data_IF_651440746083
#
_entry.id   IF_651440746083
#
_cell.length_a   1.000
_cell.length_b   1.000
_cell.length_c   1.000
_cell.angle_alpha   90.00
_cell.angle_beta   90.00
_cell.angle_gamma   90.00
#
_symmetry.space_group_name_H-M   'P 1'
#
loop_
_entity.id
_entity.type
_entity.pdbx_description
1 polymer ?
#
# COMPACT_ATOMS: atom_id res chain seq x y z
N UNK A 1 -5.25 -50.26 34.74
CA UNK A 1 -6.58 -48.21 35.04
C UNK A 1 -5.70 -47.29 34.11
N UNK A 2 -4.36 -47.45 34.59
CA UNK A 2 -3.30 -46.20 33.67
C UNK A 2 -2.83 -46.31 32.55
N UNK A 3 -2.82 -47.37 31.67
CA UNK A 3 -3.11 -47.63 30.52
C UNK A 3 -3.88 -46.82 29.41
N UNK A 4 -5.05 -47.52 30.12
CA UNK A 4 -6.71 -47.10 29.75
C UNK A 4 -6.77 -45.04 29.54
N UNK A 5 -6.44 -44.72 30.65
CA UNK A 5 -6.53 -43.13 30.50
C UNK A 5 -5.44 -42.79 29.75
N UNK A 6 -4.24 -43.11 29.70
CA UNK A 6 -3.10 -42.81 29.04
C UNK A 6 -3.75 -42.63 27.15
N UNK A 7 -4.05 -43.71 27.03
CA UNK A 7 -4.91 -44.32 25.63
C UNK A 7 -6.20 -43.08 25.10
N UNK A 8 -6.70 -43.20 26.25
CA UNK A 8 -8.04 -41.63 26.13
C UNK A 8 -7.59 -40.30 25.82
N UNK A 9 -6.44 -40.73 26.48
CA UNK A 9 -5.74 -39.26 26.54
C UNK A 9 -5.15 -38.71 25.62
N UNK A 10 -4.14 -39.58 24.82
CA UNK A 10 -3.61 -39.54 23.66
C UNK A 10 -4.83 -39.46 22.04
N UNK A 11 -5.67 -39.98 22.01
CA UNK A 11 -7.14 -40.05 21.18
C UNK A 11 -7.36 -38.72 21.53
N UNK A 12 -7.82 -38.36 22.82
CA UNK A 12 -8.51 -36.64 22.83
C UNK A 12 -7.61 -35.61 22.58
N UNK A 13 -6.28 -35.79 22.53
CA UNK A 13 -5.08 -34.92 21.99
C UNK A 13 -5.09 -34.77 20.84
N UNK A 14 -5.25 -36.03 20.00
CA UNK A 14 -5.10 -36.16 18.42
C UNK A 14 -6.27 -35.93 17.81
N UNK A 15 -7.31 -36.00 18.11
CA UNK A 15 -8.53 -35.07 18.08
C UNK A 15 -8.82 -33.80 18.31
N UNK A 16 -8.30 -33.40 19.04
CA UNK A 16 -7.89 -32.00 19.05
C UNK A 16 -7.29 -31.08 17.83
N UNK A 17 -5.67 -32.19 18.25
CA UNK A 17 -4.92 -31.70 16.86
C UNK A 17 -5.78 -31.75 15.15
N UNK A 18 -6.39 -32.87 15.38
CA UNK A 18 -7.35 -33.19 13.75
C UNK A 18 -8.32 -31.82 13.63
N UNK A 19 -8.93 -31.95 14.22
CA UNK A 19 -9.90 -30.81 14.46
C UNK A 19 -9.22 -29.19 13.93
N UNK A 20 -8.49 -29.02 14.95
CA UNK A 20 -7.58 -27.57 14.67
C UNK A 20 -7.11 -27.38 13.59
N UNK A 21 -6.42 -28.39 12.88
CA UNK A 21 -5.79 -28.56 11.74
C UNK A 21 -6.63 -28.24 10.39
N UNK A 22 -7.53 -28.79 10.83
CA UNK A 22 -8.70 -28.96 10.05
C UNK A 22 -9.61 -27.73 9.81
N UNK A 23 -10.16 -26.79 11.06
CA UNK A 23 -10.32 -25.79 10.90
C UNK A 23 -9.40 -24.74 10.40
N UNK A 24 -8.22 -24.41 10.74
CA UNK A 24 -6.94 -23.26 10.14
C UNK A 24 -7.24 -23.59 8.73
N UNK A 25 -7.04 -25.15 8.16
CA UNK A 25 -7.66 -24.98 6.61
C UNK A 25 -8.38 -24.74 6.01
N UNK A 26 -9.69 -24.54 6.92
CA UNK A 26 -10.92 -24.51 6.27
C UNK A 26 -11.04 -22.98 6.22
N UNK A 27 -10.37 -22.53 7.39
CA UNK A 27 -10.28 -20.71 7.69
C UNK A 27 -9.46 -20.08 6.45
N UNK A 28 -8.21 -20.92 6.39
CA UNK A 28 -7.28 -20.15 5.78
C UNK A 28 -7.56 -20.00 4.35
N UNK A 29 -8.31 -18.61 3.85
CA UNK A 29 -8.23 -18.52 2.43
C UNK A 29 -7.36 -18.11 1.47
N UNK A 30 -7.21 -19.02 0.54
CA UNK A 30 -5.72 -19.26 0.13
C UNK A 30 -6.32 -17.77 -0.88
N UNK A 31 -4.68 -17.17 -1.05
CA UNK A 31 -4.53 -15.61 -1.45
C UNK A 31 -5.10 -16.27 -3.23
N UNK A 32 -6.01 -15.88 -3.37
CA UNK A 32 -6.19 -15.84 -4.37
C UNK A 32 -5.74 -14.74 -5.36
N UNK A 33 -4.39 -14.23 -6.03
CA UNK A 33 -3.29 -13.38 -6.64
C UNK A 33 -3.86 -13.31 -7.69
N UNK A 34 -5.22 -12.82 -8.10
CA UNK A 34 -5.19 -12.29 -9.14
C UNK A 34 -4.08 -10.82 -9.49
N UNK A 35 -3.30 -11.69 -10.65
CA UNK A 35 -2.30 -10.87 -10.58
C UNK A 35 -2.21 -9.91 -12.10
N UNK A 36 -3.45 -10.23 -12.83
CA UNK A 36 -3.70 -9.56 -14.35
C UNK A 36 -4.19 -8.24 -14.33
N UNK A 37 -3.31 -7.14 -14.20
CA UNK A 37 -3.60 -5.80 -14.38
C UNK A 37 -4.45 -4.99 -15.50
N UNK A 38 -4.87 -6.28 -16.38
CA UNK A 38 -5.54 -5.71 -17.14
C UNK A 38 -7.12 -5.46 -17.14
N UNK A 39 -7.26 -3.93 -17.23
CA UNK A 39 -8.53 -3.43 -16.96
C UNK A 39 -9.52 -3.57 -18.26
N UNK A 40 -10.68 -4.08 -18.57
CA UNK A 40 -11.38 -3.79 -19.80
C UNK A 40 -11.88 -2.54 -20.10
N UNK A 41 -10.95 -2.08 -22.00
CA UNK A 41 -11.66 -0.45 -21.45
C UNK A 41 -10.86 0.59 -21.09
N UNK A 42 -9.79 0.45 -20.82
CA UNK A 42 -8.39 1.04 -19.67
C UNK A 42 -7.31 0.86 -20.48
N UNK A 43 -6.94 2.41 -20.97
CA UNK A 43 -5.09 2.57 -21.12
C UNK A 43 -4.29 1.70 -20.59
N UNK A 44 -3.34 1.28 -21.15
CA UNK A 44 -2.13 0.63 -20.48
C UNK A 44 -1.64 1.50 -19.68
N UNK A 45 -1.39 2.61 -19.98
CA UNK A 45 -0.75 3.76 -19.38
C UNK A 45 -1.25 3.94 -17.60
N UNK A 46 -2.51 3.76 -17.87
CA UNK A 46 -3.15 4.07 -16.54
C UNK A 46 -3.66 3.04 -15.84
N UNK A 47 -3.08 1.37 -16.28
CA UNK A 47 -3.65 0.36 -15.38
C UNK A 47 -2.04 -0.06 -15.15
N UNK A 48 -1.07 0.23 -15.58
CA UNK A 48 0.20 0.66 -15.06
C UNK A 48 0.66 1.66 -14.07
N UNK A 49 -0.54 2.62 -14.01
CA UNK A 49 0.35 3.61 -12.76
C UNK A 49 -0.89 3.24 -11.90
N UNK A 50 -1.86 2.70 -11.87
CA UNK A 50 -2.65 1.81 -10.93
C UNK A 50 -1.68 0.78 -9.96
N UNK A 51 -0.99 0.18 -11.29
CA UNK A 51 0.37 -0.85 -10.61
C UNK A 51 1.26 -0.50 -9.86
N UNK A 52 1.79 0.38 -10.42
CA UNK A 52 2.67 1.20 -9.40
C UNK A 52 2.76 2.30 -8.38
N UNK A 53 1.59 2.46 -8.37
CA UNK A 53 0.72 2.87 -7.16
C UNK A 53 0.68 2.43 -5.91
N UNK A 54 0.05 0.97 -6.71
CA UNK A 54 0.28 0.02 -5.91
C UNK A 54 1.06 0.00 -4.51
N UNK A 55 2.59 0.25 -4.81
CA UNK A 55 3.18 -0.35 -4.46
C UNK A 55 3.51 1.01 -3.19
N UNK A 56 2.58 1.76 -3.23
CA UNK A 56 2.50 2.74 -1.73
C UNK A 56 2.91 1.82 -0.39
N UNK A 57 4.12 2.73 0.23
CA UNK A 57 3.88 2.38 1.69
C UNK A 57 2.35 2.29 2.59
N UNK A 58 1.97 1.02 3.33
CA UNK A 58 0.60 1.15 3.80
C UNK A 58 0.87 0.12 5.25
N UNK A 59 0.30 0.69 6.15
CA UNK A 59 0.46 0.02 7.57
C UNK A 59 -0.46 -1.35 7.39
N UNK A 60 0.67 -2.57 8.08
CA UNK A 60 0.65 -3.81 7.93
C UNK A 60 -0.20 -4.39 6.40
N UNK A 61 0.76 -3.37 5.75
CA UNK A 61 0.24 -4.11 4.12
C UNK A 61 -1.09 -4.53 3.61
N UNK A 62 -1.90 -3.90 4.46
CA UNK A 62 -3.27 -4.55 4.58
C UNK A 62 -4.21 -3.53 3.04
N UNK A 63 -3.58 -2.90 2.69
CA UNK A 63 -3.59 -2.06 0.99
C UNK A 63 -5.68 -1.24 1.33
N UNK A 64 -5.68 -0.74 1.98
CA UNK A 64 -6.69 -0.31 2.89
C UNK A 64 -7.70 0.51 2.01
N UNK A 65 -7.52 0.63 0.49
CA UNK A 65 -8.32 1.44 -0.50
C UNK A 65 -8.78 0.59 -1.87
N UNK A 66 -9.71 1.78 -1.91
CA UNK A 66 -10.67 0.88 -2.78
C UNK A 66 -10.06 2.38 -4.20
N UNK A 67 -10.37 2.11 -5.61
CA UNK A 67 -10.33 3.29 -6.65
C UNK A 67 -11.59 2.87 -7.56
N UNK A 68 -12.23 3.96 -7.54
CA UNK A 68 -13.14 3.84 -8.97
C UNK A 68 -12.58 4.69 -9.87
N UNK A 69 -12.44 4.12 -11.35
CA UNK A 69 -11.75 4.87 -12.13
C UNK A 69 -12.92 5.27 -13.75
N UNK A 70 -12.86 6.38 -13.98
CA UNK A 70 -13.71 7.16 -15.02
C UNK A 70 -12.72 7.22 -15.93
N UNK A 71 -12.23 6.32 -16.80
CA UNK A 71 -10.99 7.32 -17.73
C UNK A 71 -11.51 7.84 -18.60
N UNK A 72 -12.64 8.20 -19.33
CA UNK A 72 -13.08 8.72 -19.96
C UNK A 72 -13.68 10.75 -20.07
N UNK A 73 -13.84 10.28 -18.74
CA UNK A 73 -13.84 11.72 -17.69
C UNK A 73 -12.55 12.59 -17.10
N UNK A 74 -10.96 11.41 -17.48
CA UNK A 74 -9.94 12.21 -16.76
C UNK A 74 -9.81 11.60 -15.37
N UNK A 75 -10.91 10.77 -14.63
CA UNK A 75 -11.14 11.25 -13.39
C UNK A 75 -10.99 9.50 -12.92
N UNK A 76 -10.08 9.84 -11.32
CA UNK A 76 -10.27 8.33 -10.16
C UNK A 76 -10.66 9.24 -8.91
N UNK A 77 -11.65 8.13 -8.44
CA UNK A 77 -11.50 8.59 -6.80
C UNK A 77 -11.10 7.18 -5.68
N UNK A 78 -9.97 7.42 -5.24
CA UNK A 78 -9.67 6.70 -4.34
C UNK A 78 -9.89 6.98 -2.46
N UNK A 79 -10.72 5.91 -2.19
CA UNK A 79 -11.55 5.96 -0.92
C UNK A 79 -10.46 5.40 -0.05
N UNK A 80 -11.17 5.17 1.51
CA UNK A 80 -11.00 4.02 2.42
C UNK A 80 -11.40 2.57 1.68
N UNK A 81 -11.05 1.64 2.08
CA UNK A 81 -11.66 0.01 2.14
C UNK A 81 -11.89 -0.09 3.86
N UNK A 82 -13.07 0.02 4.34
CA UNK A 82 -13.30 -0.66 5.69
C UNK A 82 -13.15 -2.06 5.86
N UNK A 83 -13.23 -2.47 5.07
CA UNK A 83 -13.07 -4.30 5.18
C UNK A 83 -11.64 -4.58 5.49
N UNK A 84 -10.78 -4.35 5.60
CA UNK A 84 -9.43 -3.53 5.67
C UNK A 84 -9.02 -3.30 6.82
N UNK A 85 -9.79 -2.38 7.11
CA UNK A 85 -9.68 -1.28 8.70
C UNK A 85 -8.78 -2.56 9.38
N UNK A 86 -7.82 -2.77 10.43
CA UNK A 86 -7.47 -3.02 11.96
C UNK A 86 -7.86 -2.90 13.13
N UNK A 87 -9.70 -2.44 13.04
CA UNK A 87 -9.55 -1.66 14.32
C UNK A 87 -9.18 -1.85 15.81
N UNK A 88 -8.68 -2.78 16.15
CA UNK A 88 -8.17 -3.06 17.43
C UNK A 88 -6.61 -2.06 17.31
N UNK A 89 -5.88 -2.65 16.35
CA UNK A 89 -4.51 -1.76 16.03
C UNK A 89 -4.69 -0.29 15.79
N UNK A 90 -5.72 -0.21 15.07
CA UNK A 90 -5.60 1.48 14.78
C UNK A 90 -7.32 1.81 15.12
N UNK A 91 -7.82 2.06 16.06
CA UNK A 91 -9.51 2.48 16.09
C UNK A 91 -9.84 3.47 15.83
N UNK A 92 -8.72 4.51 15.46
CA UNK A 92 -9.20 6.30 15.05
C UNK A 92 -9.35 5.56 13.68
N UNK A 93 -8.61 4.92 13.02
CA UNK A 93 -8.52 4.87 11.27
C UNK A 93 -7.28 6.11 10.99
N UNK A 94 -6.25 6.44 11.85
CA UNK A 94 -5.40 7.34 11.61
C UNK A 94 -4.27 6.31 11.01
N UNK A 95 -3.96 5.65 11.23
CA UNK A 95 -3.10 4.70 10.01
C UNK A 95 -3.40 4.40 9.07
N UNK A 96 -4.97 4.10 8.59
CA UNK A 96 -5.77 3.98 7.11
C UNK A 96 -5.48 5.20 6.42
N UNK A 97 -5.66 6.50 7.15
CA UNK A 97 -5.57 7.34 6.07
C UNK A 97 -4.43 7.99 6.04
N UNK A 98 -3.08 7.63 6.81
CA UNK A 98 -1.96 7.83 6.41
C UNK A 98 -1.70 7.31 5.33
N UNK A 99 -1.95 5.74 5.04
CA UNK A 99 -2.02 4.76 3.89
C UNK A 99 -2.55 5.43 2.69
N UNK A 100 -3.35 6.27 2.88
CA UNK A 100 -4.44 6.68 1.60
C UNK A 100 -3.82 7.52 1.17
N UNK A 101 -2.96 8.59 2.05
CA UNK A 101 -1.90 9.41 1.82
C UNK A 101 -0.99 9.50 0.79
N UNK A 102 -0.41 7.63 1.45
CA UNK A 102 0.54 7.18 1.07
C UNK A 102 0.57 6.51 -0.86
N UNK A 103 -1.02 5.99 -0.93
CA UNK A 103 -1.03 5.82 -1.75
C UNK A 103 -1.40 7.10 -3.14
N UNK A 104 -1.80 8.11 -2.51
CA UNK A 104 -2.47 9.23 -3.38
C UNK A 104 -1.15 9.99 -3.89
N UNK A 105 -0.20 9.92 -2.90
CA UNK A 105 1.44 10.60 -3.89
C UNK A 105 2.05 9.60 -4.51
N UNK A 106 1.87 8.23 -4.13
CA UNK A 106 2.77 7.18 -5.17
C UNK A 106 1.68 6.65 -6.28
N UNK A 107 0.81 6.96 -6.51
CA UNK A 107 -0.33 6.76 -7.54
C UNK A 107 0.12 8.08 -8.47
N UNK A 108 -0.02 9.42 -8.13
CA UNK A 108 -0.06 10.60 -8.48
C UNK A 108 1.58 10.59 -9.02
N UNK A 109 2.61 10.12 -8.39
CA UNK A 109 3.87 10.02 -9.20
C UNK A 109 3.73 9.01 -9.88
N UNK A 110 2.81 7.71 -10.84
CA UNK A 110 2.65 6.86 -11.65
C UNK A 110 2.51 7.51 -12.06
N UNK A 111 0.87 8.00 -12.35
CA UNK A 111 0.14 8.79 -13.52
C UNK A 111 1.55 9.96 -14.09
N UNK A 112 2.25 10.66 -13.10
CA UNK A 112 3.08 12.13 -13.83
C UNK A 112 4.51 10.84 -14.89
N UNK A 113 4.69 9.80 -14.23
CA UNK A 113 5.54 9.48 -14.79
C UNK A 113 5.45 8.74 -16.16
N UNK A 114 4.29 8.68 -16.24
CA UNK A 114 3.39 8.26 -18.00
C UNK A 114 2.98 9.15 -18.80
N UNK A 115 3.16 10.55 -18.29
CA UNK A 115 3.34 11.81 -18.71
C UNK A 115 1.78 12.43 -18.44
N UNK A 116 0.88 11.99 -17.51
CA UNK A 116 -0.27 12.86 -16.98
C UNK A 116 -0.01 13.69 -16.11
N UNK A 117 -0.86 14.66 -16.43
CA UNK A 117 -1.08 16.39 -15.34
C UNK A 117 -2.05 15.85 -14.23
N UNK A 118 -1.75 15.72 -12.93
CA UNK A 118 -2.45 15.48 -11.77
C UNK A 118 -2.89 16.32 -10.97
N UNK A 119 -4.05 16.85 -11.09
CA UNK A 119 -4.59 17.36 -10.02
C UNK A 119 -5.66 17.10 -8.77
N UNK A 120 -5.35 17.17 -7.61
CA UNK A 120 -6.29 16.40 -6.66
C UNK A 120 -6.74 17.71 -5.73
N UNK A 121 -8.24 16.71 -5.54
CA UNK A 121 -9.22 17.17 -5.01
C UNK A 121 -9.80 16.56 -3.35
N UNK A 122 -10.02 16.99 -1.90
CA UNK A 122 -10.11 16.25 -1.40
C UNK A 122 -11.86 16.36 -1.09
N UNK A 123 -12.59 15.63 -0.89
CA UNK A 123 -13.54 16.03 -0.65
C UNK A 123 -14.06 15.61 1.11
N UNK A 124 -15.16 16.33 1.36
CA UNK A 124 -15.69 16.38 2.45
C UNK A 124 -16.33 14.74 3.05
N UNK A 125 -16.31 14.39 4.24
CA UNK A 125 -17.42 13.52 4.87
C UNK A 125 -18.57 14.27 4.46
N UNK A 126 -19.67 13.27 3.90
CA UNK A 126 -21.06 13.28 3.95
C UNK A 126 -21.99 12.12 4.15
N UNK A 127 -23.32 11.95 4.57
CA UNK A 127 -24.10 11.58 4.95
C UNK A 127 -24.29 9.87 3.92
N UNK A 128 -23.54 10.43 2.73
CA UNK A 128 -23.48 9.06 2.22
C UNK A 128 -22.12 8.46 1.98
N UNK A 129 -20.84 9.69 2.31
CA UNK A 129 -19.90 8.72 2.41
C UNK A 129 -18.97 9.36 3.96
N UNK A 130 -18.93 8.69 4.50
CA UNK A 130 -18.21 8.85 6.28
C UNK A 130 -17.33 9.42 6.12
N UNK A 131 -16.15 9.23 4.80
CA UNK A 131 -14.74 8.61 5.03
C UNK A 131 -14.40 9.90 3.76
N UNK A 132 -13.35 10.83 4.09
CA UNK A 132 -12.83 11.71 3.03
C UNK A 132 -12.30 10.52 2.08
N UNK A 133 -12.40 10.90 0.50
CA UNK A 133 -11.85 10.48 -0.55
C UNK A 133 -11.07 11.63 -0.93
N UNK A 134 -10.40 10.78 -1.89
CA UNK A 134 -9.46 12.26 -2.96
C UNK A 134 -9.77 11.97 -4.15
N UNK A 135 -10.07 12.60 -4.83
CA UNK A 135 -10.32 13.02 -6.31
C UNK A 135 -9.33 13.47 -6.90
N UNK A 136 -9.02 12.40 -8.24
CA UNK A 136 -7.88 12.66 -8.99
C UNK A 136 -8.50 13.19 -10.29
N UNK A 137 -7.94 14.55 -10.77
CA UNK A 137 -8.32 14.82 -12.43
C UNK A 137 -7.02 14.82 -12.81
N UNK A 138 -7.12 13.80 -14.00
CA UNK A 138 -6.14 13.60 -14.50
C UNK A 138 -5.98 13.78 -16.16
N UNK A 139 -5.43 14.30 -17.19
CA UNK A 139 -5.37 14.73 -18.52
C UNK A 139 -3.81 14.57 -19.03
N UNK A 140 -4.07 13.48 -20.10
CA UNK A 140 -2.87 12.58 -20.87
C UNK A 140 -1.62 14.00 -21.14
N UNK A 141 -0.78 14.61 -20.99
CA UNK A 141 0.15 15.38 -21.93
C UNK A 141 0.89 14.62 -23.20
N UNK A 142 0.24 14.44 -24.51
CA UNK A 142 0.75 14.00 -25.50
C UNK A 142 2.36 13.90 -25.97
N UNK A 143 2.94 15.14 -25.54
CA UNK A 143 3.99 15.97 -25.58
C UNK A 143 5.32 14.64 -24.49
N UNK A 144 4.68 14.47 -23.68
CA UNK A 144 5.29 14.25 -22.39
C UNK A 144 5.70 12.60 -22.64
N UNK A 145 6.94 12.27 -22.89
CA UNK A 145 7.55 10.28 -22.83
C UNK A 145 7.00 10.26 -21.60
N UNK A 146 6.93 8.70 -21.47
CA UNK A 146 7.66 8.19 -20.60
C UNK A 146 8.63 8.24 -19.51
N UNK A 147 8.58 8.71 -17.84
CA UNK A 147 9.72 9.34 -17.19
C UNK A 147 10.22 7.69 -16.52
N UNK A 148 10.77 7.18 -16.97
CA UNK A 148 11.34 5.56 -16.69
C UNK A 148 12.03 5.90 -15.10
N UNK A 149 13.14 6.93 -15.02
CA UNK A 149 13.78 7.17 -13.72
C UNK A 149 12.86 7.24 -12.42
N UNK A 150 11.48 7.87 -12.85
CA UNK A 150 10.65 7.99 -11.70
C UNK A 150 9.67 6.50 -11.41
N UNK A 151 9.98 5.87 -12.27
CA UNK A 151 9.12 4.25 -12.46
C UNK A 151 10.01 3.55 -11.37
N UNK A 152 11.58 4.10 -11.56
CA UNK A 152 12.44 2.98 -11.16
C UNK A 152 12.60 3.14 -9.72
N UNK A 153 12.58 4.79 -9.31
CA UNK A 153 12.14 5.18 -7.63
C UNK A 153 10.74 4.68 -7.23
N UNK A 154 10.00 4.56 -7.70
CA UNK A 154 8.53 3.40 -7.59
C UNK A 154 9.19 2.27 -6.89
N UNK A 155 10.11 1.35 -7.76
CA UNK A 155 9.73 0.01 -7.65
C UNK A 155 11.28 -0.01 -6.92
N UNK A 156 12.21 1.04 -6.82
CA UNK A 156 12.99 0.93 -5.57
C UNK A 156 12.79 0.76 -4.44
N UNK A 157 12.09 1.26 -3.91
CA UNK A 157 11.30 1.79 -2.50
C UNK A 157 10.70 0.24 -2.17
N UNK A 158 11.15 0.26 -0.57
CA UNK A 158 11.09 -1.22 0.11
C UNK A 158 11.21 -0.53 1.90
N UNK A 159 10.29 -1.42 2.64
CA UNK A 159 10.53 -1.47 4.06
C UNK A 159 11.58 -2.15 4.35
N UNK A 160 12.94 -1.06 4.57
CA UNK A 160 14.09 -2.00 5.32
C UNK A 160 14.21 -2.02 6.76
N UNK A 161 13.95 -3.28 7.34
CA UNK A 161 13.74 -3.47 9.02
C UNK A 161 15.32 -4.00 9.47
N UNK A 162 16.38 -4.13 8.77
CA UNK A 162 17.62 -4.63 9.30
C UNK A 162 18.07 -3.36 10.03
N UNK A 163 19.41 -3.76 10.91
CA UNK A 163 19.82 -2.88 11.77
C UNK A 163 20.48 -1.81 11.08
N UNK A 164 20.48 -0.33 11.50
CA UNK A 164 21.27 0.52 10.91
C UNK A 164 22.75 0.28 11.21
N UNK A 165 23.23 0.65 10.06
CA UNK A 165 25.01 0.44 10.29
C UNK A 165 25.65 1.70 11.41
N UNK A 166 26.52 1.23 11.92
CA UNK A 166 26.72 2.52 12.87
C UNK A 166 27.98 3.29 12.28
N UNK A 167 28.38 3.05 10.99
CA UNK A 167 29.10 4.07 10.43
C UNK A 167 28.67 5.51 9.99
N UNK A 168 29.02 6.85 10.45
CA UNK A 168 28.54 7.49 9.48
C UNK A 168 28.35 7.52 8.25
N UNK A 169 27.10 8.34 8.40
CA UNK A 169 26.88 8.84 5.95
C UNK A 169 28.13 9.95 6.11
N UNK A 170 28.22 9.81 4.61
CA UNK A 170 29.22 10.86 3.91
C UNK A 170 29.45 11.84 4.37
N UNK A 171 29.89 12.83 4.23
CA UNK A 171 29.30 14.21 4.24
C UNK A 171 28.94 15.17 2.92
N UNK A 172 30.08 14.86 1.22
CA UNK A 172 29.47 14.68 0.63
C UNK A 172 28.22 14.43 0.11
N UNK A 173 27.56 13.22 0.47
CA UNK A 173 26.38 12.83 0.69
C UNK A 173 25.28 13.64 0.82
N UNK A 174 25.60 13.46 2.25
CA UNK A 174 24.88 14.89 3.35
C UNK A 174 24.79 16.00 2.74
N UNK A 175 25.72 16.86 2.16
CA UNK A 175 25.58 18.09 1.34
C UNK A 175 25.09 17.80 -0.02
N UNK A 176 25.24 17.05 -0.44
CA UNK A 176 24.23 16.98 -1.86
C UNK A 176 22.62 16.67 -1.91
N UNK A 177 22.83 15.79 -0.35
CA UNK A 177 21.00 15.36 -0.70
C UNK A 177 20.61 16.55 0.01
N UNK A 178 21.15 17.29 1.02
CA UNK A 178 20.44 18.80 1.47
C UNK A 178 20.14 19.49 0.66
N UNK A 179 21.01 19.79 -0.36
CA UNK A 179 20.80 20.87 -1.31
C UNK A 179 20.06 20.11 -2.08
N UNK A 180 19.96 19.20 -2.39
CA UNK A 180 18.66 18.51 -3.19
C UNK A 180 17.17 18.76 -3.02
N UNK A 181 16.78 18.48 -1.79
CA UNK A 181 15.74 18.40 -0.81
C UNK A 181 16.10 19.25 0.59
N UNK A 182 15.30 20.66 0.25
CA UNK A 182 15.23 21.89 0.79
C UNK A 182 14.56 21.52 2.60
N UNK A 183 13.77 20.56 2.22
CA UNK A 183 13.06 20.17 3.87
C UNK A 183 13.44 18.69 4.13
N UNK A 184 14.97 18.71 4.01
CA UNK A 184 15.42 17.34 4.79
C UNK A 184 16.41 17.70 5.48
N UNK A 185 16.36 17.33 6.94
CA UNK A 185 17.54 17.62 8.05
C UNK A 185 17.92 16.41 8.44
N UNK A 186 19.45 16.63 8.56
CA UNK A 186 20.36 15.36 9.12
C UNK A 186 20.30 15.88 10.65
N UNK A 187 20.33 14.59 11.32
CA UNK A 187 20.36 14.49 12.74
C UNK A 187 21.53 13.76 13.28
N UNK A 188 23.13 13.72 13.30
CA UNK A 188 24.36 12.97 13.24
C UNK A 188 23.97 12.00 14.76
N UNK A 189 24.14 11.04 14.90
CA UNK A 189 24.21 9.99 15.62
C UNK A 189 24.43 10.70 17.71
N UNK A 190 25.51 11.57 17.13
CA UNK A 190 26.10 12.33 18.19
C UNK A 190 25.62 13.17 19.02
N UNK A 191 24.68 13.68 18.40
CA UNK A 191 23.44 14.93 18.83
C UNK A 191 22.08 14.39 19.55
#
# INVERSE_FOLDING_TARGET
MKKRIRLTFLIVFMAVIITGGATMLSIGKKATIQTDIHLKGVPSDIEEALYYGSFAANSHNTQSWKVALKPKQGQLTISLDKKRSLDVVDPKNRELYISLGCYSQSLKMAFEAYGYKVDLEQTSPSANNHYQAIIFNFQKDQHKKMNQKQIELIKKRHTDKRKFLTKKLDRGFIAQATKRYKNLHYYPRSS
#
